data_IF_990389731788
#
_entry.id   IF_990389731788
#
_cell.length_a   1.000
_cell.length_b   1.000
_cell.length_c   1.000
_cell.angle_alpha   90.00
_cell.angle_beta   90.00
_cell.angle_gamma   90.00
#
_symmetry.space_group_name_H-M   'P 1'
#
loop_
_entity.id
_entity.type
_entity.pdbx_description
1 polymer ?
2 water ?
#
# COMPACT_ATOMS: atom_id res chain seq x y z
N UNK A 10 -1.68 -23.99 -13.80
CA UNK A 10 -2.87 -23.97 -12.95
C UNK A 10 -3.75 -22.74 -13.23
N UNK A 11 -3.30 -21.57 -12.80
CA UNK A 11 -3.99 -20.33 -13.10
C UNK A 11 -5.41 -20.27 -12.58
N UNK A 12 -5.61 -20.75 -11.36
CA UNK A 12 -6.93 -20.67 -10.74
C UNK A 12 -6.93 -19.96 -9.41
N UNK A 13 -5.89 -19.17 -9.17
CA UNK A 13 -5.75 -18.51 -7.89
C UNK A 13 -6.84 -17.47 -7.62
N UNK A 14 -7.55 -17.02 -8.67
CA UNK A 14 -8.64 -16.08 -8.45
C UNK A 14 -10.02 -16.73 -8.33
N UNK A 15 -10.10 -18.05 -8.45
CA UNK A 15 -11.31 -18.79 -8.08
C UNK A 15 -11.40 -18.80 -6.56
N UNK A 16 -11.87 -17.72 -6.00
CA UNK A 16 -11.84 -17.52 -4.58
C UNK A 16 -13.23 -17.66 -3.96
N UNK A 17 -13.35 -18.55 -2.97
CA UNK A 17 -14.58 -18.63 -2.18
C UNK A 17 -14.33 -18.34 -0.71
N UNK A 18 -13.09 -18.09 -0.36
CA UNK A 18 -12.79 -17.73 1.01
C UNK A 18 -11.66 -16.71 1.08
N UNK A 19 -11.94 -15.55 1.68
CA UNK A 19 -10.90 -14.59 1.94
C UNK A 19 -10.75 -14.55 3.44
N UNK A 20 -9.63 -14.02 3.87
CA UNK A 20 -9.30 -14.03 5.28
C UNK A 20 -8.78 -12.67 5.67
N UNK A 21 -9.06 -12.26 6.91
CA UNK A 21 -8.39 -11.11 7.47
C UNK A 21 -6.95 -11.57 7.67
N UNK A 22 -6.04 -10.96 6.91
CA UNK A 22 -4.63 -11.39 6.92
C UNK A 22 -3.73 -10.51 7.77
N UNK A 23 -2.85 -11.17 8.49
CA UNK A 23 -1.86 -10.50 9.29
C UNK A 23 -0.49 -11.04 8.93
N UNK A 24 0.56 -10.30 9.30
CA UNK A 24 1.92 -10.75 8.97
C UNK A 24 2.11 -12.16 9.50
N UNK A 25 2.79 -13.01 8.74
CA UNK A 25 3.12 -14.34 9.23
C UNK A 25 4.61 -14.51 9.52
N UNK A 26 5.41 -13.52 9.12
CA UNK A 26 6.83 -13.53 9.46
C UNK A 26 7.32 -12.18 9.95
N UNK A 27 8.18 -12.21 10.95
CA UNK A 27 8.75 -11.00 11.50
C UNK A 27 10.22 -10.98 11.19
N UNK A 28 10.75 -9.78 11.01
CA UNK A 28 12.17 -9.65 10.87
C UNK A 28 12.56 -8.51 11.78
N UNK A 29 13.21 -8.89 12.86
CA UNK A 29 13.65 -7.95 13.86
C UNK A 29 15.04 -7.50 13.45
N UNK A 30 15.21 -6.20 13.37
CA UNK A 30 16.53 -5.64 13.17
C UNK A 30 16.86 -4.76 14.36
N UNK A 31 18.09 -4.28 14.42
CA UNK A 31 18.53 -3.50 15.57
C UNK A 31 17.66 -2.28 15.88
N UNK A 32 17.23 -1.52 14.86
CA UNK A 32 16.42 -0.34 15.12
C UNK A 32 15.03 -0.38 14.48
N UNK A 33 14.60 -1.55 14.03
CA UNK A 33 13.29 -1.65 13.42
C UNK A 33 12.76 -3.05 13.20
N UNK A 34 11.49 -3.11 12.83
CA UNK A 34 10.80 -4.36 12.63
C UNK A 34 10.23 -4.39 11.23
N UNK A 35 10.30 -5.56 10.60
CA UNK A 35 9.70 -5.76 9.31
C UNK A 35 8.76 -6.95 9.40
N UNK A 36 7.48 -6.68 9.21
CA UNK A 36 6.47 -7.72 9.24
C UNK A 36 5.99 -8.04 7.82
N UNK A 37 6.07 -9.33 7.48
CA UNK A 37 5.78 -9.76 6.11
C UNK A 37 4.54 -10.64 6.07
N UNK A 38 3.56 -10.21 5.27
CA UNK A 38 2.37 -11.02 5.09
C UNK A 38 2.77 -12.22 4.27
N UNK A 39 1.93 -13.25 4.28
CA UNK A 39 2.20 -14.49 3.56
C UNK A 39 1.78 -14.33 2.10
N UNK A 40 2.76 -14.18 1.22
CA UNK A 40 2.48 -14.00 -0.18
C UNK A 40 1.94 -15.25 -0.84
N UNK A 41 1.97 -16.38 -0.13
CA UNK A 41 1.43 -17.62 -0.69
C UNK A 41 -0.07 -17.67 -0.55
N UNK A 42 -0.60 -16.93 0.41
CA UNK A 42 -2.05 -16.85 0.55
C UNK A 42 -2.69 -16.68 -0.83
N UNK A 43 -3.70 -17.49 -1.09
CA UNK A 43 -4.31 -17.54 -2.40
C UNK A 43 -4.66 -16.14 -2.93
N UNK A 44 -5.24 -15.32 -2.08
CA UNK A 44 -5.71 -14.02 -2.58
C UNK A 44 -4.54 -13.10 -2.89
N UNK A 45 -3.37 -13.32 -2.26
CA UNK A 45 -2.18 -12.57 -2.66
C UNK A 45 -1.67 -13.06 -4.01
N UNK A 46 -1.78 -14.37 -4.24
CA UNK A 46 -1.34 -14.92 -5.50
C UNK A 46 -2.25 -14.38 -6.60
N UNK A 47 -3.54 -14.35 -6.32
CA UNK A 47 -4.51 -13.80 -7.24
C UNK A 47 -4.20 -12.32 -7.56
N UNK A 48 -3.88 -11.53 -6.53
CA UNK A 48 -3.64 -10.10 -6.67
C UNK A 48 -2.25 -9.85 -7.23
N UNK A 49 -1.33 -10.77 -6.99
CA UNK A 49 0.02 -10.64 -7.50
C UNK A 49 0.77 -9.55 -6.76
N UNK A 50 0.61 -9.52 -5.45
CA UNK A 50 1.29 -8.53 -4.66
C UNK A 50 1.80 -9.15 -3.39
N UNK A 51 2.67 -8.42 -2.72
CA UNK A 51 3.09 -8.78 -1.39
C UNK A 51 2.92 -7.53 -0.54
N UNK A 52 2.77 -7.72 0.74
CA UNK A 52 2.64 -6.60 1.63
C UNK A 52 3.62 -6.77 2.76
N UNK A 53 4.33 -5.69 3.06
CA UNK A 53 5.11 -5.60 4.28
C UNK A 53 4.77 -4.36 5.08
N UNK A 54 5.12 -4.40 6.36
CA UNK A 54 4.97 -3.24 7.21
C UNK A 54 6.29 -3.11 7.94
N UNK A 55 6.91 -1.94 7.85
CA UNK A 55 8.16 -1.71 8.54
C UNK A 55 7.92 -0.73 9.63
N UNK A 56 8.43 -1.05 10.80
CA UNK A 56 8.40 -0.17 11.94
C UNK A 56 9.83 0.20 12.20
N UNK A 57 10.15 1.46 11.94
CA UNK A 57 11.50 1.95 12.14
C UNK A 57 11.51 2.78 13.40
N UNK A 58 12.24 2.32 14.39
CA UNK A 58 12.34 3.05 15.65
C UNK A 58 12.97 4.42 15.44
N UNK A 59 12.71 5.36 16.36
CA UNK A 59 13.37 6.67 16.27
C UNK A 59 14.88 6.51 16.13
N UNK A 60 15.49 7.39 15.31
CA UNK A 60 16.92 7.32 15.01
C UNK A 60 17.31 6.06 14.25
N UNK A 61 16.32 5.37 13.69
CA UNK A 61 16.54 4.18 12.90
C UNK A 61 16.71 4.45 11.41
N UNK A 62 17.68 3.78 10.82
CA UNK A 62 17.99 3.95 9.41
C UNK A 62 17.73 2.68 8.61
N UNK A 63 16.65 2.68 7.83
CA UNK A 63 16.40 1.61 6.87
C UNK A 63 17.49 1.68 5.82
N UNK A 64 18.35 0.67 5.79
CA UNK A 64 19.49 0.65 4.88
C UNK A 64 19.01 0.79 3.43
N UNK A 65 19.85 1.36 2.57
CA UNK A 65 19.44 1.44 1.17
C UNK A 65 19.19 0.07 0.56
N UNK A 66 18.10 -0.04 -0.18
CA UNK A 66 17.83 -1.22 -0.97
C UNK A 66 17.01 -0.85 -2.20
N UNK A 67 16.82 -1.82 -3.07
CA UNK A 67 15.85 -1.68 -4.14
C UNK A 67 15.16 -3.03 -4.36
N UNK A 68 14.01 -3.00 -5.04
CA UNK A 68 13.33 -4.22 -5.40
C UNK A 68 12.87 -4.05 -6.83
N UNK A 69 12.84 -5.16 -7.56
CA UNK A 69 12.48 -5.15 -8.96
C UNK A 69 11.02 -4.74 -9.18
N UNK A 70 10.21 -4.79 -8.13
CA UNK A 70 8.81 -4.34 -8.24
C UNK A 70 8.59 -2.92 -7.73
N UNK A 71 7.63 -2.18 -8.33
CA UNK A 71 7.27 -0.85 -7.85
C UNK A 71 6.55 -1.01 -6.51
N UNK A 72 6.59 0.01 -5.67
CA UNK A 72 5.96 -0.06 -4.38
C UNK A 72 5.11 1.15 -4.16
N UNK A 73 4.03 0.95 -3.44
CA UNK A 73 3.15 1.98 -2.99
C UNK A 73 3.29 1.94 -1.49
N UNK A 74 3.69 3.06 -0.91
CA UNK A 74 3.97 3.14 0.51
C UNK A 74 3.00 4.10 1.21
N UNK A 75 2.38 3.63 2.28
CA UNK A 75 1.60 4.52 3.12
C UNK A 75 2.30 4.65 4.46
N UNK A 76 2.53 5.88 4.87
CA UNK A 76 3.13 6.19 6.16
C UNK A 76 2.00 6.17 7.16
N UNK A 77 1.91 5.10 7.92
CA UNK A 77 0.79 4.90 8.82
C UNK A 77 0.98 5.79 10.02
N UNK A 78 2.24 5.97 10.39
CA UNK A 78 2.57 6.62 11.64
C UNK A 78 3.93 7.25 11.55
N UNK A 79 4.07 8.39 12.19
CA UNK A 79 5.37 9.02 12.33
C UNK A 79 5.74 9.94 11.19
N UNK A 80 6.96 10.42 11.27
CA UNK A 80 7.56 11.16 10.17
C UNK A 80 9.03 10.82 10.11
N UNK A 81 9.66 11.22 9.02
CA UNK A 81 11.05 10.92 8.78
C UNK A 81 11.37 11.43 7.40
N UNK A 82 12.45 10.90 6.85
CA UNK A 82 12.88 11.30 5.54
C UNK A 82 13.30 10.08 4.76
N UNK A 83 13.07 10.13 3.47
CA UNK A 83 13.51 9.08 2.58
C UNK A 83 14.40 9.70 1.52
N UNK A 84 15.54 9.06 1.27
CA UNK A 84 16.37 9.42 0.15
C UNK A 84 16.17 8.46 -1.01
N UNK A 85 15.80 8.98 -2.16
CA UNK A 85 15.72 8.20 -3.38
C UNK A 85 16.92 8.48 -4.28
N UNK A 86 17.64 7.45 -4.68
CA UNK A 86 18.80 7.65 -5.55
C UNK A 86 18.42 7.32 -6.97
N UNK A 87 17.70 8.24 -7.60
CA UNK A 87 17.27 8.02 -8.96
C UNK A 87 18.41 8.34 -9.90
N UNK A 88 18.76 7.38 -10.78
CA UNK A 88 19.85 7.53 -11.73
C UNK A 88 19.64 8.74 -12.63
N UNK A 89 20.56 9.70 -12.58
CA UNK A 89 20.55 10.82 -13.50
C UNK A 89 20.13 12.13 -12.87
N UNK A 90 19.58 12.06 -11.66
CA UNK A 90 19.07 13.25 -11.00
C UNK A 90 20.21 14.05 -10.38
N UNK A 91 20.00 15.37 -10.21
CA UNK A 91 21.10 16.29 -9.89
C UNK A 91 21.62 16.11 -8.47
N UNK A 92 22.94 16.17 -8.30
CA UNK A 92 23.51 16.36 -6.98
C UNK A 92 23.06 17.70 -6.37
N UNK A 93 23.39 17.90 -5.10
CA UNK A 93 22.82 18.98 -4.33
C UNK A 93 23.88 19.44 -3.32
N UNK A 94 23.91 20.74 -3.02
CA UNK A 94 24.93 21.28 -2.11
C UNK A 94 24.37 22.28 -1.11
N UNK A 125 32.35 19.56 3.09
CA UNK A 125 30.96 19.63 2.66
C UNK A 125 30.44 18.32 2.08
N UNK A 126 29.26 18.36 1.49
CA UNK A 126 28.63 17.15 1.00
C UNK A 126 27.70 17.39 -0.18
N UNK A 127 27.57 16.37 -1.03
CA UNK A 127 26.61 16.37 -2.10
C UNK A 127 25.79 15.09 -2.00
N UNK A 128 24.49 15.20 -2.18
CA UNK A 128 23.64 14.04 -2.27
C UNK A 128 22.38 14.38 -3.05
N UNK A 129 21.58 13.37 -3.35
CA UNK A 129 20.37 13.64 -4.11
C UNK A 129 19.30 14.22 -3.20
N UNK A 130 18.19 14.64 -3.80
CA UNK A 130 17.11 15.26 -3.04
C UNK A 130 16.64 14.34 -1.92
N UNK A 131 16.60 14.90 -0.72
CA UNK A 131 16.01 14.26 0.43
C UNK A 131 14.57 14.69 0.46
N UNK A 132 13.67 13.74 0.69
CA UNK A 132 12.26 14.10 0.74
C UNK A 132 11.75 13.75 2.12
N UNK A 133 10.66 14.39 2.53
CA UNK A 133 10.11 14.17 3.85
C UNK A 133 8.97 13.16 3.78
N UNK A 134 8.88 12.34 4.81
CA UNK A 134 7.77 11.40 4.95
C UNK A 134 6.96 11.85 6.14
N UNK A 135 5.64 11.90 5.99
CA UNK A 135 4.79 12.20 7.13
C UNK A 135 3.57 11.29 7.14
N UNK A 136 2.99 11.12 8.32
CA UNK A 136 1.75 10.36 8.45
C UNK A 136 0.75 10.77 7.38
N UNK A 137 0.06 9.79 6.81
CA UNK A 137 -0.91 10.09 5.79
C UNK A 137 -0.30 10.13 4.41
N UNK A 138 1.01 10.04 4.35
CA UNK A 138 1.71 10.08 3.07
C UNK A 138 1.52 8.79 2.30
N UNK A 139 1.11 8.92 1.05
CA UNK A 139 1.18 7.83 0.08
C UNK A 139 2.25 8.12 -0.96
N UNK A 140 3.34 7.37 -0.85
CA UNK A 140 4.53 7.53 -1.67
C UNK A 140 4.64 6.40 -2.73
N UNK A 141 5.11 6.75 -3.92
CA UNK A 141 5.31 5.77 -5.00
C UNK A 141 6.78 5.51 -5.25
N UNK A 142 7.21 4.26 -5.11
CA UNK A 142 8.57 3.83 -5.47
C UNK A 142 8.59 3.09 -6.79
N UNK A 143 9.19 3.69 -7.83
CA UNK A 143 9.28 3.00 -9.13
C UNK A 143 10.17 1.79 -9.00
N UNK A 144 9.98 0.81 -9.87
CA UNK A 144 10.76 -0.42 -9.83
C UNK A 144 12.25 -0.10 -9.87
N UNK A 145 13.04 -0.81 -9.07
CA UNK A 145 14.47 -0.76 -9.18
C UNK A 145 15.13 0.45 -8.51
N UNK A 146 14.33 1.45 -8.13
CA UNK A 146 14.90 2.64 -7.51
C UNK A 146 15.42 2.37 -6.09
N UNK A 147 16.70 2.59 -5.91
CA UNK A 147 17.34 2.37 -4.63
C UNK A 147 16.89 3.47 -3.66
N UNK A 148 16.72 3.12 -2.41
CA UNK A 148 16.24 4.11 -1.46
C UNK A 148 16.48 3.66 -0.04
N UNK A 149 16.61 4.66 0.83
CA UNK A 149 16.76 4.41 2.25
C UNK A 149 15.78 5.32 2.97
N UNK A 150 15.47 4.98 4.20
CA UNK A 150 14.59 5.83 5.00
C UNK A 150 15.18 6.00 6.38
N UNK A 151 14.83 7.10 7.03
CA UNK A 151 15.31 7.36 8.37
C UNK A 151 14.25 8.05 9.20
N UNK A 152 14.06 7.55 10.41
CA UNK A 152 13.09 8.17 11.30
C UNK A 152 13.74 9.26 12.14
N UNK A 153 13.54 10.51 11.74
CA UNK A 153 14.08 11.63 12.48
C UNK A 153 13.05 12.20 13.42
N UNK A 154 11.97 11.46 13.63
CA UNK A 154 10.91 11.87 14.53
C UNK A 154 11.01 11.19 15.87
N UNK A 155 9.96 11.33 16.67
CA UNK A 155 9.97 10.87 18.06
C UNK A 155 9.18 9.59 18.28
N UNK A 156 8.15 9.38 17.46
CA UNK A 156 7.39 8.14 17.52
C UNK A 156 7.89 7.15 16.47
N UNK A 157 7.54 5.87 16.60
CA UNK A 157 8.05 4.95 15.59
C UNK A 157 7.48 5.27 14.20
N UNK A 158 8.33 5.20 13.19
CA UNK A 158 7.92 5.50 11.83
C UNK A 158 7.39 4.23 11.21
N UNK A 159 6.14 4.24 10.77
CA UNK A 159 5.51 3.02 10.28
C UNK A 159 4.95 3.15 8.88
N UNK A 160 5.45 2.30 7.99
CA UNK A 160 5.06 2.31 6.60
C UNK A 160 4.44 0.97 6.20
N UNK A 161 3.31 1.05 5.52
CA UNK A 161 2.67 -0.12 5.01
C UNK A 161 2.92 -0.10 3.52
N UNK A 162 3.58 -1.16 3.07
CA UNK A 162 4.14 -1.20 1.75
C UNK A 162 3.47 -2.27 0.90
N UNK A 163 2.79 -1.84 -0.16
CA UNK A 163 2.38 -2.78 -1.18
C UNK A 163 3.50 -2.94 -2.20
N UNK A 164 3.87 -4.19 -2.45
CA UNK A 164 4.89 -4.52 -3.43
C UNK A 164 4.23 -5.25 -4.59
N UNK A 165 4.21 -4.60 -5.75
CA UNK A 165 3.40 -5.09 -6.85
C UNK A 165 4.20 -5.99 -7.76
N UNK A 166 4.41 -7.22 -7.30
CA UNK A 166 5.30 -8.16 -7.96
C UNK A 166 4.79 -8.49 -9.34
N UNK A 167 3.47 -8.41 -9.54
CA UNK A 167 2.88 -8.68 -10.84
C UNK A 167 2.94 -7.48 -11.81
N UNK A 168 3.54 -6.38 -11.39
CA UNK A 168 3.67 -5.21 -12.26
C UNK A 168 4.50 -5.57 -13.48
N UNK A 169 4.08 -5.07 -14.64
CA UNK A 169 4.89 -5.16 -15.86
C UNK A 169 6.33 -4.72 -15.62
N UNK A 170 6.53 -3.81 -14.67
CA UNK A 170 7.88 -3.33 -14.37
C UNK A 170 8.77 -4.40 -13.73
N UNK A 171 8.17 -5.33 -12.99
CA UNK A 171 8.93 -6.43 -12.41
C UNK A 171 9.16 -7.55 -13.42
N UNK A 172 10.40 -7.73 -13.85
CA UNK A 172 10.71 -8.76 -14.84
C UNK A 172 11.39 -9.99 -14.21
N UNK A 173 11.49 -10.03 -12.89
CA UNK A 173 12.01 -11.20 -12.20
C UNK A 173 10.83 -12.09 -11.82
N UNK A 174 10.97 -12.97 -10.84
CA UNK A 174 9.85 -13.86 -10.51
C UNK A 174 8.63 -13.10 -9.96
N UNK A 175 7.47 -13.71 -10.11
CA UNK A 175 6.20 -13.11 -9.74
C UNK A 175 5.69 -13.61 -8.40
N UNK A 176 6.25 -14.74 -7.95
CA UNK A 176 5.85 -15.34 -6.69
C UNK A 176 6.16 -14.49 -5.46
N UNK A 177 7.38 -13.98 -5.37
CA UNK A 177 7.82 -13.23 -4.20
C UNK A 177 8.62 -11.99 -4.61
N UNK A 178 8.56 -10.92 -3.80
CA UNK A 178 9.42 -9.78 -4.12
C UNK A 178 10.87 -10.21 -4.10
N UNK A 179 11.68 -9.56 -4.92
CA UNK A 179 13.11 -9.74 -4.86
C UNK A 179 13.68 -8.43 -4.36
N UNK A 180 14.39 -8.50 -3.25
CA UNK A 180 15.01 -7.32 -2.71
C UNK A 180 16.53 -7.38 -2.66
N UNK A 181 17.14 -6.29 -3.11
CA UNK A 181 18.59 -6.16 -3.11
C UNK A 181 18.97 -5.04 -2.15
N UNK A 182 19.84 -5.33 -1.18
CA UNK A 182 20.33 -4.30 -0.25
C UNK A 182 21.72 -3.83 -0.63
N UNK A 183 22.00 -2.59 -0.26
CA UNK A 183 23.24 -1.92 -0.65
C UNK A 183 24.18 -1.81 0.53
N UNK A 184 23.78 -2.38 1.66
CA UNK A 184 24.57 -2.32 2.87
C UNK A 184 24.04 -3.33 3.89
N UNK A 185 24.86 -3.69 4.85
CA UNK A 185 24.44 -4.55 5.95
C UNK A 185 24.43 -6.02 5.60
N UNK A 186 23.87 -6.82 6.48
CA UNK A 186 23.69 -8.24 6.22
C UNK A 186 22.26 -8.61 6.58
N UNK A 187 21.30 -8.12 5.78
CA UNK A 187 19.85 -8.24 5.99
C UNK A 187 19.33 -9.66 5.79
N UNK A 188 18.35 -10.06 6.59
CA UNK A 188 17.70 -11.34 6.38
C UNK A 188 16.87 -11.29 5.11
N UNK A 189 16.71 -12.43 4.43
CA UNK A 189 15.76 -12.51 3.33
C UNK A 189 14.42 -12.08 3.89
N UNK A 190 13.66 -11.34 3.12
CA UNK A 190 12.40 -10.85 3.62
C UNK A 190 11.25 -11.74 3.16
N UNK A 191 11.50 -12.63 2.20
CA UNK A 191 10.41 -13.41 1.63
C UNK A 191 10.65 -14.91 1.41
N UNK A 192 11.46 -15.53 2.26
CA UNK A 192 11.72 -16.96 2.20
C UNK A 192 12.86 -17.36 3.13
N UNK A 207 25.41 -17.31 4.60
CA UNK A 207 25.51 -17.59 3.18
C UNK A 207 24.80 -16.56 2.31
N UNK A 208 24.47 -15.41 2.90
CA UNK A 208 23.83 -14.32 2.17
C UNK A 208 24.27 -12.95 2.68
N UNK A 209 23.88 -11.90 1.97
CA UNK A 209 24.20 -10.53 2.35
C UNK A 209 23.75 -9.49 1.33
N UNK A 210 24.25 -8.27 1.47
CA UNK A 210 23.96 -7.17 0.55
C UNK A 210 24.74 -7.36 -0.74
N UNK A 211 24.39 -6.63 -1.80
CA UNK A 211 24.94 -6.96 -3.11
C UNK A 211 26.45 -6.87 -3.15
N UNK A 212 27.02 -6.00 -2.32
CA UNK A 212 28.46 -5.82 -2.31
C UNK A 212 29.16 -7.09 -1.84
N UNK A 213 28.56 -7.77 -0.86
CA UNK A 213 29.12 -9.03 -0.39
C UNK A 213 29.40 -9.97 -1.56
N UNK A 214 28.65 -9.80 -2.65
CA UNK A 214 28.81 -10.67 -3.80
C UNK A 214 30.09 -10.46 -4.57
N UNK A 215 30.60 -9.25 -4.57
CA UNK A 215 31.76 -8.97 -5.41
C UNK A 215 33.08 -9.34 -4.73
N UNK A 216 34.02 -9.76 -5.58
CA UNK A 216 35.42 -9.84 -5.21
C UNK A 216 35.82 -8.54 -4.51
N UNK A 217 36.29 -8.64 -3.28
CA UNK A 217 36.63 -7.47 -2.46
C UNK A 217 37.60 -6.54 -3.17
N UNK A 218 38.61 -7.12 -3.82
CA UNK A 218 39.57 -6.33 -4.56
C UNK A 218 38.86 -5.42 -5.54
N UNK A 219 38.10 -6.02 -6.48
CA UNK A 219 37.28 -5.29 -7.43
C UNK A 219 36.49 -4.16 -6.76
N UNK A 220 35.96 -4.42 -5.57
CA UNK A 220 35.24 -3.39 -4.83
C UNK A 220 36.12 -2.21 -4.49
N UNK A 221 37.24 -2.50 -3.84
CA UNK A 221 38.19 -1.46 -3.43
C UNK A 221 38.61 -0.64 -4.64
N UNK A 222 39.00 -1.34 -5.70
CA UNK A 222 39.40 -0.71 -6.94
C UNK A 222 38.28 0.18 -7.45
N UNK A 223 37.06 -0.33 -7.38
CA UNK A 223 35.92 0.37 -7.96
C UNK A 223 35.74 1.73 -7.32
N UNK A 224 35.86 1.77 -6.00
CA UNK A 224 35.61 3.00 -5.27
C UNK A 224 36.86 3.84 -5.01
N UNK A 225 38.00 3.38 -5.48
CA UNK A 225 39.26 4.05 -5.20
C UNK A 225 39.47 4.05 -3.69
N UNK A 226 39.24 2.89 -3.09
CA UNK A 226 39.18 2.81 -1.64
C UNK A 226 40.01 1.62 -1.17
N UNK A 227 40.43 1.65 0.09
CA UNK A 227 41.26 0.57 0.61
C UNK A 227 40.45 -0.72 0.66
N UNK A 228 41.14 -1.85 0.70
CA UNK A 228 40.48 -3.15 0.88
C UNK A 228 39.69 -3.20 2.17
N UNK A 229 40.30 -2.78 3.27
CA UNK A 229 39.66 -2.91 4.57
C UNK A 229 38.29 -2.23 4.53
N UNK A 230 38.24 -1.06 3.89
CA UNK A 230 36.98 -0.33 3.78
C UNK A 230 36.01 -1.02 2.83
N UNK A 231 36.53 -1.59 1.74
CA UNK A 231 35.70 -2.41 0.85
C UNK A 231 34.96 -3.51 1.62
N UNK A 232 35.64 -4.14 2.58
CA UNK A 232 35.03 -5.19 3.42
C UNK A 232 33.88 -4.64 4.24
N UNK A 233 33.94 -3.35 4.54
CA UNK A 233 32.86 -2.70 5.25
C UNK A 233 31.62 -2.67 4.36
N UNK A 234 31.83 -2.35 3.09
CA UNK A 234 30.76 -2.48 2.11
C UNK A 234 30.10 -3.86 2.23
N UNK A 235 30.92 -4.89 2.38
CA UNK A 235 30.38 -6.23 2.29
C UNK A 235 29.71 -6.66 3.56
N UNK A 236 29.97 -5.90 4.63
CA UNK A 236 29.29 -6.08 5.91
C UNK A 236 29.20 -7.53 6.33
N UNK A 237 30.21 -8.32 6.00
CA UNK A 237 30.24 -9.71 6.45
C UNK A 237 30.20 -9.76 7.98
N UNK A 238 30.71 -8.71 8.62
CA UNK A 238 30.78 -8.62 10.07
C UNK A 238 29.65 -7.76 10.66
N UNK A 239 28.47 -7.82 10.07
CA UNK A 239 27.37 -6.94 10.52
C UNK A 239 26.19 -7.75 11.02
N UNK A 240 25.63 -7.33 12.14
CA UNK A 240 24.58 -8.10 12.78
C UNK A 240 23.39 -7.21 13.11
N UNK A 241 23.34 -6.04 12.48
CA UNK A 241 22.31 -5.05 12.76
C UNK A 241 21.01 -5.26 12.00
N UNK A 242 21.06 -6.06 10.95
CA UNK A 242 19.87 -6.31 10.14
C UNK A 242 19.63 -5.16 9.18
N UNK A 243 18.41 -5.02 8.66
CA UNK A 243 18.11 -4.04 7.60
C UNK A 243 17.78 -2.64 8.11
N UNK A 244 17.46 -2.51 9.39
CA UNK A 244 17.16 -1.20 9.95
C UNK A 244 18.09 -0.95 11.12
N UNK A 245 19.04 -0.05 10.93
CA UNK A 245 20.11 0.17 11.88
C UNK A 245 19.96 1.46 12.68
N UNK A 246 20.59 1.49 13.85
CA UNK A 246 20.52 2.63 14.75
C UNK A 246 21.65 3.63 14.50
N UNK A 247 21.32 4.91 14.48
CA UNK A 247 22.33 5.94 14.32
C UNK A 247 22.38 6.87 15.52
N UNK A 249 23.38 9.48 17.54
CA UNK A 249 23.84 10.42 16.51
C UNK A 249 22.66 11.04 15.76
N UNK A 250 22.92 11.45 14.52
CA UNK A 250 21.89 11.99 13.65
C UNK A 250 22.44 12.15 12.25
N UNK A 251 21.61 12.66 11.33
CA UNK A 251 22.04 12.83 9.94
C UNK A 251 22.00 14.31 9.54
N UNK A 252 23.06 14.76 8.88
CA UNK A 252 23.29 16.18 8.59
C UNK A 252 24.03 16.87 9.74
N UNK A 281 11.70 14.92 -14.89
CA UNK A 281 11.05 15.65 -13.81
C UNK A 281 11.03 14.89 -12.50
N UNK A 282 11.03 13.55 -12.57
CA UNK A 282 10.98 12.72 -11.37
C UNK A 282 11.94 13.21 -10.29
N UNK A 283 13.05 13.79 -10.73
CA UNK A 283 14.07 14.35 -9.83
C UNK A 283 13.52 15.41 -8.88
N UNK A 284 12.47 16.11 -9.32
CA UNK A 284 11.94 17.26 -8.56
C UNK A 284 10.52 17.10 -7.98
N UNK A 285 9.76 16.10 -8.44
CA UNK A 285 8.43 15.83 -7.90
C UNK A 285 8.46 15.29 -6.46
N UNK A 286 7.39 15.46 -5.71
CA UNK A 286 7.37 14.91 -4.35
C UNK A 286 7.29 13.40 -4.36
N UNK A 287 6.62 12.85 -5.38
CA UNK A 287 6.42 11.40 -5.48
C UNK A 287 5.49 10.89 -4.38
N UNK A 288 4.75 11.81 -3.78
CA UNK A 288 3.82 11.49 -2.71
C UNK A 288 2.65 12.46 -2.68
N UNK A 289 1.51 12.01 -2.19
CA UNK A 289 0.48 12.93 -1.74
C UNK A 289 -0.07 12.48 -0.38
N UNK A 290 -0.29 13.44 0.51
CA UNK A 290 -0.83 13.12 1.82
C UNK A 290 -2.34 12.99 1.75
N UNK A 291 -2.86 11.81 2.06
CA UNK A 291 -4.29 11.55 1.93
C UNK A 291 -5.04 11.97 3.18
N UNK A 292 -4.30 12.47 4.17
CA UNK A 292 -4.94 13.03 5.36
C UNK A 292 -5.37 14.49 5.15
N UNK A 293 -5.11 15.00 3.96
CA UNK A 293 -5.45 16.38 3.65
C UNK A 293 -6.93 16.45 3.28
N UNK A 294 -7.76 16.88 4.22
CA UNK A 294 -9.21 16.80 4.03
C UNK A 294 -9.72 17.57 2.80
N UNK A 295 -8.99 18.58 2.35
CA UNK A 295 -9.41 19.31 1.16
C UNK A 295 -9.29 18.45 -0.11
N UNK A 296 -8.46 17.41 -0.04
CA UNK A 296 -8.21 16.59 -1.23
C UNK A 296 -9.23 15.47 -1.40
N UNK A 297 -9.95 15.16 -0.33
CA UNK A 297 -11.01 14.18 -0.40
C UNK A 297 -11.88 14.34 -1.66
N UNK A 298 -12.20 13.22 -2.31
CA UNK A 298 -13.07 13.24 -3.48
C UNK A 298 -14.49 13.07 -3.01
N UNK A 299 -14.60 12.46 -1.84
CA UNK A 299 -15.89 12.21 -1.26
C UNK A 299 -15.85 12.62 0.18
N UNK A 300 -16.83 13.44 0.56
CA UNK A 300 -17.19 13.60 1.95
C UNK A 300 -18.70 13.47 2.07
N UNK A 301 -19.15 12.88 3.17
CA UNK A 301 -20.56 12.85 3.49
C UNK A 301 -20.68 13.15 4.97
N UNK A 302 -21.34 14.26 5.31
CA UNK A 302 -21.62 14.73 6.67
C UNK A 302 -21.83 13.60 7.67
N UNK A 303 -20.90 13.45 8.62
CA UNK A 303 -21.00 12.42 9.64
C UNK A 303 -21.14 11.02 9.06
N UNK A 304 -20.50 10.81 7.92
CA UNK A 304 -20.36 9.48 7.34
C UNK A 304 -18.87 9.20 7.22
N UNK A 305 -18.17 10.13 6.57
CA UNK A 305 -16.72 10.11 6.48
C UNK A 305 -16.20 10.63 5.15
N UNK A 306 -15.01 10.18 4.77
CA UNK A 306 -14.42 10.62 3.52
C UNK A 306 -13.59 9.55 2.81
N UNK A 307 -13.39 9.79 1.52
CA UNK A 307 -12.62 8.92 0.67
C UNK A 307 -11.68 9.82 -0.09
N UNK A 308 -10.41 9.46 -0.14
CA UNK A 308 -9.41 10.29 -0.79
C UNK A 308 -8.57 9.43 -1.70
N UNK A 309 -8.56 9.75 -2.99
CA UNK A 309 -7.88 8.91 -3.96
C UNK A 309 -6.53 9.45 -4.36
N UNK A 310 -5.56 8.55 -4.51
CA UNK A 310 -4.30 8.88 -5.14
C UNK A 310 -4.25 8.12 -6.45
N UNK A 311 -4.23 8.87 -7.54
CA UNK A 311 -4.08 8.31 -8.87
C UNK A 311 -3.13 9.16 -9.70
N UNK A 312 -3.24 9.05 -11.01
CA UNK A 312 -2.28 9.64 -11.93
C UNK A 312 -2.41 11.16 -12.05
N UNK A 313 -3.51 11.71 -11.55
CA UNK A 313 -3.76 13.15 -11.65
C UNK A 313 -3.13 13.93 -10.50
N UNK A 314 -3.26 13.45 -9.27
CA UNK A 314 -2.56 14.11 -8.20
C UNK A 314 -1.17 13.52 -7.94
N UNK A 315 -0.93 12.32 -8.45
CA UNK A 315 0.40 11.71 -8.36
C UNK A 315 0.78 11.16 -9.74
N UNK A 316 1.35 12.02 -10.60
CA UNK A 316 1.56 11.70 -12.01
C UNK A 316 2.46 10.49 -12.24
N UNK A 317 3.42 10.27 -11.36
CA UNK A 317 4.30 9.11 -11.47
C UNK A 317 3.46 7.81 -11.54
N UNK A 318 2.27 7.82 -10.95
CA UNK A 318 1.46 6.62 -10.95
C UNK A 318 1.06 6.24 -12.37
N UNK A 319 1.27 7.17 -13.31
CA UNK A 319 1.04 6.85 -14.71
C UNK A 319 2.05 5.76 -15.07
N UNK A 320 3.23 5.83 -14.48
CA UNK A 320 4.26 4.84 -14.78
C UNK A 320 4.09 3.53 -13.99
N UNK A 321 3.77 3.64 -12.71
CA UNK A 321 3.59 2.46 -11.89
C UNK A 321 2.31 1.70 -12.21
N UNK A 322 1.31 2.39 -12.75
CA UNK A 322 0.00 1.81 -12.97
C UNK A 322 -0.55 1.24 -11.66
N UNK A 323 -0.37 2.00 -10.58
CA UNK A 323 -1.04 1.70 -9.35
C UNK A 323 -1.81 2.93 -8.94
N UNK A 324 -2.78 2.72 -8.07
CA UNK A 324 -3.45 3.81 -7.42
C UNK A 324 -3.71 3.43 -5.98
N UNK A 325 -4.32 4.33 -5.23
CA UNK A 325 -4.50 4.15 -3.81
C UNK A 325 -5.68 4.98 -3.37
N UNK A 326 -6.25 4.64 -2.22
CA UNK A 326 -7.24 5.49 -1.58
C UNK A 326 -7.14 5.34 -0.08
N UNK A 327 -7.52 6.39 0.62
CA UNK A 327 -7.70 6.28 2.05
C UNK A 327 -9.16 6.57 2.36
N UNK A 328 -9.72 5.78 3.26
CA UNK A 328 -11.10 5.98 3.64
C UNK A 328 -11.22 6.17 5.14
N UNK A 329 -12.06 7.12 5.54
CA UNK A 329 -12.45 7.20 6.93
C UNK A 329 -13.97 7.07 7.04
N UNK A 330 -14.39 6.07 7.80
CA UNK A 330 -15.80 5.96 8.11
C UNK A 330 -15.91 6.31 9.56
N UNK A 331 -16.84 7.20 9.87
CA UNK A 331 -17.08 7.62 11.25
C UNK A 331 -17.99 6.60 11.90
N UNK A 332 -18.28 6.78 13.19
CA UNK A 332 -19.08 5.80 13.92
C UNK A 332 -20.32 5.34 13.16
N UNK A 333 -20.45 4.03 13.00
CA UNK A 333 -21.61 3.37 12.38
C UNK A 333 -21.87 3.74 10.91
N UNK A 334 -20.95 4.48 10.30
CA UNK A 334 -21.10 4.84 8.91
C UNK A 334 -20.69 3.67 8.05
N UNK A 335 -21.16 3.68 6.81
CA UNK A 335 -20.82 2.62 5.89
C UNK A 335 -20.46 3.16 4.52
N UNK A 336 -19.66 2.38 3.80
CA UNK A 336 -19.44 2.60 2.40
C UNK A 336 -20.36 1.63 1.67
N UNK A 337 -21.26 2.17 0.85
CA UNK A 337 -22.22 1.34 0.16
C UNK A 337 -21.56 0.18 -0.56
N UNK A 338 -22.31 -0.91 -0.73
CA UNK A 338 -21.76 -2.02 -1.50
C UNK A 338 -21.26 -1.46 -2.83
N UNK A 339 -20.04 -1.80 -3.20
CA UNK A 339 -19.46 -1.33 -4.44
C UNK A 339 -18.51 -2.39 -4.93
N UNK A 340 -18.10 -2.24 -6.18
CA UNK A 340 -17.07 -3.09 -6.73
C UNK A 340 -16.09 -2.23 -7.48
N UNK A 341 -14.85 -2.66 -7.48
CA UNK A 341 -13.82 -1.97 -8.22
C UNK A 341 -13.79 -2.54 -9.64
N UNK A 342 -13.83 -1.63 -10.62
CA UNK A 342 -13.96 -2.04 -12.03
C UNK A 342 -12.69 -2.66 -12.55
N UNK A 343 -11.56 -2.13 -12.13
CA UNK A 343 -10.35 -2.36 -12.87
C UNK A 343 -9.16 -2.94 -12.10
N UNK A 344 -9.33 -3.14 -10.80
CA UNK A 344 -8.17 -3.36 -9.96
C UNK A 344 -8.49 -4.22 -8.73
N UNK A 345 -7.49 -4.98 -8.28
CA UNK A 345 -7.56 -5.65 -6.98
C UNK A 345 -7.37 -4.57 -5.95
N UNK A 346 -8.01 -4.77 -4.82
CA UNK A 346 -7.92 -3.80 -3.78
C UNK A 346 -7.36 -4.43 -2.52
N UNK A 347 -6.16 -4.04 -2.15
CA UNK A 347 -5.60 -4.57 -0.92
C UNK A 347 -5.96 -3.57 0.14
N UNK A 348 -7.06 -3.84 0.82
CA UNK A 348 -7.53 -2.95 1.87
C UNK A 348 -6.94 -3.29 3.23
N UNK A 349 -6.07 -2.40 3.68
CA UNK A 349 -5.42 -2.48 4.97
C UNK A 349 -6.16 -1.62 5.98
N UNK A 350 -6.48 -2.20 7.14
CA UNK A 350 -7.14 -1.42 8.16
C UNK A 350 -6.14 -0.64 8.98
N UNK A 351 -6.32 0.68 8.98
CA UNK A 351 -5.44 1.58 9.68
C UNK A 351 -5.87 1.76 11.13
N UNK A 352 -7.15 2.02 11.37
CA UNK A 352 -7.67 2.08 12.73
C UNK A 352 -9.15 1.79 12.78
N UNK A 353 -9.69 1.60 13.97
CA UNK A 353 -11.10 1.28 14.11
C UNK A 353 -11.40 -0.16 13.76
N UNK A 354 -12.63 -0.42 13.35
CA UNK A 354 -13.09 -1.77 13.12
C UNK A 354 -14.29 -1.70 12.20
N UNK A 355 -14.42 -2.71 11.33
CA UNK A 355 -15.52 -2.73 10.40
C UNK A 355 -16.00 -4.14 10.08
N UNK A 356 -17.31 -4.28 9.95
CA UNK A 356 -17.88 -5.50 9.39
C UNK A 356 -17.74 -5.37 7.88
N UNK A 357 -16.87 -6.21 7.32
CA UNK A 357 -16.62 -6.17 5.91
C UNK A 357 -17.21 -7.41 5.28
N UNK A 358 -17.98 -7.21 4.24
CA UNK A 358 -18.51 -8.35 3.53
C UNK A 358 -18.20 -8.27 2.02
N UNK A 359 -17.71 -9.39 1.50
CA UNK A 359 -17.22 -9.48 0.14
C UNK A 359 -17.88 -10.66 -0.56
N UNK A 360 -18.31 -10.42 -1.79
CA UNK A 360 -19.04 -11.39 -2.58
C UNK A 360 -18.30 -11.65 -3.88
N UNK A 361 -18.32 -12.89 -4.33
CA UNK A 361 -17.60 -13.25 -5.54
C UNK A 361 -18.54 -13.27 -6.75
N UNK A 362 -18.07 -13.85 -7.86
CA UNK A 362 -18.85 -13.83 -9.09
C UNK A 362 -20.03 -14.79 -9.04
N UNK A 363 -20.03 -15.64 -8.02
CA UNK A 363 -21.05 -16.68 -7.87
C UNK A 363 -22.21 -16.21 -7.01
N UNK A 364 -22.10 -15.00 -6.47
CA UNK A 364 -23.09 -14.49 -5.55
C UNK A 364 -22.89 -15.05 -4.15
N UNK A 365 -21.72 -15.65 -3.93
CA UNK A 365 -21.39 -16.24 -2.63
C UNK A 365 -20.55 -15.27 -1.82
N UNK A 366 -20.87 -15.16 -0.54
CA UNK A 366 -20.04 -14.40 0.38
C UNK A 366 -18.72 -15.14 0.53
N UNK A 367 -17.61 -14.43 0.42
CA UNK A 367 -16.31 -15.09 0.58
C UNK A 367 -15.65 -14.50 1.78
N UNK A 368 -16.35 -13.58 2.39
CA UNK A 368 -15.81 -12.84 3.51
C UNK A 368 -16.94 -12.14 4.23
N UNK A 369 -16.98 -12.34 5.54
CA UNK A 369 -17.95 -11.66 6.38
C UNK A 369 -17.38 -11.69 7.79
N UNK A 370 -16.44 -10.78 8.05
CA UNK A 370 -15.68 -10.76 9.29
C UNK A 370 -15.45 -9.30 9.59
N UNK A 371 -14.91 -9.02 10.79
CA UNK A 371 -14.56 -7.67 11.18
C UNK A 371 -13.07 -7.44 10.98
N UNK A 372 -12.71 -6.35 10.32
CA UNK A 372 -11.31 -5.99 10.17
C UNK A 372 -10.98 -4.96 11.21
N UNK A 373 -9.79 -5.06 11.79
CA UNK A 373 -9.30 -4.03 12.72
C UNK A 373 -7.84 -3.74 12.48
N UNK A 374 -7.28 -2.90 13.34
CA UNK A 374 -5.92 -2.39 13.18
C UNK A 374 -4.98 -3.46 12.64
N UNK A 375 -4.28 -3.14 11.56
CA UNK A 375 -3.14 -3.91 11.12
C UNK A 375 -3.50 -5.13 10.30
N UNK A 376 -4.79 -5.38 10.14
CA UNK A 376 -5.24 -6.46 9.27
C UNK A 376 -5.58 -5.93 7.90
N UNK A 377 -5.46 -6.79 6.90
CA UNK A 377 -5.86 -6.40 5.56
C UNK A 377 -6.66 -7.52 4.97
N UNK A 378 -7.54 -7.18 4.04
CA UNK A 378 -8.15 -8.20 3.22
C UNK A 378 -7.90 -7.84 1.77
N UNK A 379 -7.77 -8.87 0.94
CA UNK A 379 -7.60 -8.65 -0.47
C UNK A 379 -8.96 -8.75 -1.11
N UNK A 380 -9.39 -7.64 -1.71
CA UNK A 380 -10.58 -7.62 -2.51
C UNK A 380 -10.20 -7.78 -3.97
N UNK A 381 -10.52 -8.92 -4.57
CA UNK A 381 -10.20 -9.11 -6.00
C UNK A 381 -11.04 -8.20 -6.89
N UNK A 382 -10.41 -7.77 -7.99
CA UNK A 382 -11.07 -6.99 -9.02
C UNK A 382 -12.47 -7.52 -9.24
N UNK A 383 -13.44 -6.62 -9.21
CA UNK A 383 -14.81 -6.92 -9.56
C UNK A 383 -15.58 -7.58 -8.43
N UNK A 384 -14.89 -8.02 -7.39
CA UNK A 384 -15.60 -8.57 -6.24
C UNK A 384 -16.34 -7.45 -5.51
N UNK A 385 -17.62 -7.67 -5.27
CA UNK A 385 -18.45 -6.69 -4.59
C UNK A 385 -18.18 -6.67 -3.09
N UNK A 386 -18.21 -5.47 -2.53
CA UNK A 386 -17.84 -5.26 -1.14
C UNK A 386 -18.60 -4.10 -0.48
N UNK A 387 -18.94 -4.30 0.80
CA UNK A 387 -19.51 -3.26 1.66
C UNK A 387 -18.69 -3.15 2.95
N UNK A 388 -18.55 -1.95 3.46
CA UNK A 388 -17.77 -1.74 4.66
C UNK A 388 -18.65 -1.03 5.67
N UNK A 389 -18.86 -1.67 6.82
CA UNK A 389 -19.71 -1.09 7.85
C UNK A 389 -18.87 -0.80 9.09
N UNK A 390 -18.65 0.48 9.35
CA UNK A 390 -17.89 0.89 10.52
C UNK A 390 -18.64 0.56 11.81
N UNK A 391 -17.91 0.29 12.88
CA UNK A 391 -18.52 0.17 14.19
C UNK A 391 -18.32 1.47 14.97
N UNK A 392 -18.60 1.42 16.27
CA UNK A 392 -18.73 2.64 17.09
C UNK A 392 -17.49 3.54 17.07
N UNK A 393 -16.34 2.94 16.81
CA UNK A 393 -15.11 3.71 16.80
C UNK A 393 -14.77 4.20 15.40
N UNK A 394 -15.64 3.90 14.46
CA UNK A 394 -15.37 4.20 13.07
C UNK A 394 -14.44 3.16 12.48
N UNK A 395 -14.00 3.41 11.26
CA UNK A 395 -13.17 2.45 10.56
C UNK A 395 -12.42 3.19 9.48
N UNK A 396 -11.11 3.00 9.43
CA UNK A 396 -10.27 3.74 8.52
C UNK A 396 -9.30 2.79 7.87
N UNK A 397 -9.15 2.92 6.56
CA UNK A 397 -8.37 1.98 5.81
C UNK A 397 -7.59 2.67 4.70
N UNK A 398 -6.48 2.08 4.32
CA UNK A 398 -5.85 2.43 3.07
C UNK A 398 -6.03 1.26 2.10
N UNK A 399 -6.41 1.60 0.88
CA UNK A 399 -6.57 0.64 -0.20
C UNK A 399 -5.46 0.83 -1.22
N UNK A 400 -4.64 -0.20 -1.39
CA UNK A 400 -3.63 -0.17 -2.43
C UNK A 400 -4.31 -0.83 -3.62
N UNK A 401 -4.21 -0.21 -4.78
CA UNK A 401 -4.97 -0.71 -5.93
C UNK A 401 -4.03 -1.09 -7.05
N UNK A 402 -4.24 -2.29 -7.58
CA UNK A 402 -3.31 -2.86 -8.55
C UNK A 402 -3.52 -2.36 -9.97
N UNK A 403 -3.98 -1.13 -10.16
CA UNK A 403 -3.93 -0.53 -11.48
C UNK A 403 -3.97 0.97 -11.43
N UNK A 404 -3.78 1.56 -12.61
CA UNK A 404 -3.79 3.00 -12.76
C UNK A 404 -5.21 3.51 -12.57
N UNK A 405 -5.36 4.60 -11.84
CA UNK A 405 -6.68 5.21 -11.69
C UNK A 405 -7.75 4.14 -11.57
N UNK A 406 -7.58 3.25 -10.60
CA UNK A 406 -8.62 2.28 -10.28
C UNK A 406 -9.90 3.07 -10.05
N UNK A 407 -11.00 2.55 -10.56
CA UNK A 407 -12.27 3.20 -10.47
C UNK A 407 -13.17 2.19 -9.80
N UNK A 408 -14.06 2.65 -8.93
CA UNK A 408 -15.03 1.72 -8.40
C UNK A 408 -16.42 2.20 -8.73
N UNK A 409 -17.41 1.35 -8.50
CA UNK A 409 -18.78 1.73 -8.71
C UNK A 409 -19.59 1.34 -7.51
N UNK A 410 -20.22 2.32 -6.88
CA UNK A 410 -21.19 2.05 -5.84
C UNK A 410 -22.40 1.38 -6.46
N UNK A 411 -23.06 0.54 -5.70
CA UNK A 411 -24.26 -0.11 -6.19
C UNK A 411 -25.46 0.69 -5.70
N UNK A 412 -25.33 1.30 -4.53
CA UNK A 412 -26.39 2.12 -3.95
C UNK A 412 -26.00 3.59 -3.89
N UNK A 413 -27.00 4.47 -3.89
CA UNK A 413 -26.77 5.89 -3.65
C UNK A 413 -26.69 6.76 -4.87
N UNK A 414 -26.30 8.01 -4.67
CA UNK A 414 -26.12 8.92 -5.79
C UNK A 414 -24.87 8.50 -6.56
N UNK A 415 -24.95 8.49 -7.88
CA UNK A 415 -23.84 7.95 -8.65
C UNK A 415 -23.62 6.51 -8.25
N UNK A 416 -24.63 5.67 -8.46
CA UNK A 416 -24.55 4.24 -8.20
C UNK A 416 -25.06 3.46 -9.41
N UNK A 417 -24.81 2.16 -9.44
CA UNK A 417 -25.28 1.35 -10.55
C UNK A 417 -26.79 1.45 -10.61
N UNK A 418 -27.43 1.24 -9.46
CA UNK A 418 -28.89 1.23 -9.41
C UNK A 418 -29.48 2.55 -9.91
N UNK A 419 -28.98 3.65 -9.39
CA UNK A 419 -29.49 4.97 -9.77
C UNK A 419 -29.27 5.28 -11.25
N UNK A 420 -28.19 4.75 -11.83
CA UNK A 420 -27.94 4.90 -13.25
C UNK A 420 -28.91 4.09 -14.11
N UNK A 421 -29.59 3.12 -13.52
CA UNK A 421 -30.57 2.29 -14.23
C UNK A 421 -31.90 3.02 -14.45
N UNK A 422 -32.43 2.96 -15.69
CA UNK A 422 -33.75 3.52 -15.94
C UNK A 422 -34.75 2.80 -15.05
N UNK A 423 -35.63 3.53 -14.38
CA UNK A 423 -36.50 2.91 -13.39
C UNK A 423 -37.26 1.65 -13.89
N UNK A 424 -37.66 1.64 -15.15
CA UNK A 424 -38.33 0.48 -15.74
C UNK A 424 -37.41 -0.76 -15.76
N UNK A 425 -36.14 -0.54 -16.05
CA UNK A 425 -35.17 -1.62 -15.98
C UNK A 425 -35.12 -2.13 -14.54
N UNK A 426 -35.07 -1.20 -13.60
CA UNK A 426 -34.98 -1.59 -12.20
C UNK A 426 -36.18 -2.44 -11.77
N UNK A 427 -37.40 -1.94 -11.99
CA UNK A 427 -38.59 -2.67 -11.57
C UNK A 427 -38.68 -4.01 -12.30
N UNK A 428 -38.50 -3.97 -13.61
CA UNK A 428 -38.47 -5.20 -14.40
C UNK A 428 -37.43 -6.25 -13.98
N UNK A 429 -36.19 -5.84 -13.70
CA UNK A 429 -35.15 -6.81 -13.34
C UNK A 429 -35.30 -7.31 -11.92
N UNK A 430 -35.96 -6.51 -11.09
CA UNK A 430 -36.14 -6.92 -9.71
C UNK A 430 -37.56 -7.40 -9.45
N UNK A 431 -38.40 -7.31 -10.46
CA UNK A 431 -39.80 -7.74 -10.34
C UNK A 431 -40.46 -7.01 -9.19
N UNK A 432 -40.49 -5.68 -9.28
CA UNK A 432 -41.07 -4.85 -8.24
C UNK A 432 -41.80 -3.68 -8.89
N UNK A 433 -42.54 -2.90 -8.09
CA UNK A 433 -43.35 -1.84 -8.66
C UNK A 433 -42.48 -0.70 -9.15
N UNK A 434 -43.07 0.17 -9.96
CA UNK A 434 -42.40 1.37 -10.40
C UNK A 434 -42.13 2.31 -9.23
N UNK A 435 -42.80 2.08 -8.11
CA UNK A 435 -42.61 2.93 -6.93
C UNK A 435 -41.67 2.28 -5.91
N UNK A 436 -41.68 0.95 -5.85
CA UNK A 436 -40.68 0.23 -5.08
C UNK A 436 -39.34 0.48 -5.74
N UNK A 437 -39.31 0.35 -7.06
CA UNK A 437 -38.15 0.69 -7.85
C UNK A 437 -37.63 2.09 -7.52
N UNK A 438 -38.53 3.08 -7.52
CA UNK A 438 -38.18 4.46 -7.23
C UNK A 438 -37.40 4.57 -5.92
N UNK A 439 -37.98 4.05 -4.85
CA UNK A 439 -37.33 4.08 -3.56
C UNK A 439 -36.00 3.33 -3.54
N UNK A 440 -35.96 2.22 -4.27
CA UNK A 440 -34.70 1.50 -4.43
C UNK A 440 -33.68 2.46 -5.03
N UNK A 441 -34.11 3.26 -6.00
CA UNK A 441 -33.22 4.19 -6.67
C UNK A 441 -32.85 5.40 -5.82
N UNK A 442 -33.82 5.99 -5.13
CA UNK A 442 -33.58 7.33 -4.57
C UNK A 442 -33.61 7.46 -3.06
N UNK A 443 -34.02 6.41 -2.36
CA UNK A 443 -34.07 6.44 -0.90
C UNK A 443 -32.72 6.70 -0.27
N UNK A 444 -31.67 6.59 -1.07
CA UNK A 444 -30.32 6.76 -0.59
C UNK A 444 -29.63 7.92 -1.30
N UNK A 445 -29.78 9.15 -0.78
CA UNK A 445 -29.32 10.37 -1.45
C UNK A 445 -27.83 10.61 -1.31
N UNK A 446 -27.19 9.96 -0.35
CA UNK A 446 -25.76 10.15 -0.15
C UNK A 446 -24.96 9.53 -1.29
N UNK A 447 -23.73 9.99 -1.43
CA UNK A 447 -22.80 9.47 -2.42
C UNK A 447 -21.76 8.58 -1.74
N UNK A 448 -21.86 7.27 -1.97
CA UNK A 448 -20.78 6.33 -1.64
C UNK A 448 -20.61 6.06 -0.15
N UNK A 449 -20.54 7.13 0.65
CA UNK A 449 -20.44 7.03 2.10
C UNK A 449 -21.75 7.46 2.74
N UNK A 450 -22.27 6.62 3.63
CA UNK A 450 -23.56 6.83 4.26
C UNK A 450 -23.43 6.85 5.77
N UNK A 451 -24.28 7.63 6.42
CA UNK A 451 -24.40 7.53 7.85
C UNK A 451 -25.40 6.41 8.13
N UNK A 452 -24.99 5.47 8.98
CA UNK A 452 -25.80 4.28 9.27
C UNK A 452 -25.98 4.06 10.77
N UNK A 453 -26.86 3.12 11.11
CA UNK A 453 -27.12 2.77 12.51
C UNK A 453 -26.51 1.41 12.87
N UNK A 454 -25.83 1.35 14.01
CA UNK A 454 -25.11 0.14 14.41
C UNK A 454 -25.67 -0.49 15.66
#
# INVERSE_FOLDING_TARGET
MEGRFREFQQGNECQIDRLTALEPTNRIQAERGLTEVWDSNEQEFRCAGVSVIRRTIEPHGLLLPSFTSAPELIYIEQGNGITGMMIPGCPETYESGSQQFQGGEDERIREQGSRKFGMRGDRFQDQHQKIRHLREGDIFAMPAGVSHWAYNNGDQPLVAVILIDTANHANQLDKNFPTRFYLAGKPQQEHSGEHQFSRESRRGERNTGNIFRGFETRLLAESFGVSEEIAQKLQAEQDDRGNIVRVQEGLHVIKPPSRAWEEREQGSRGSRYLPNGVEETICSARLAVNVDDPSKADVYTPEAGRLTTVNSFNLPILRHLRLSAAKGVLYRNAMMAPHYNLNAHNIMYCVRGRGRIQIVNDQGQSVFDEELSRGQLVVVPQNFAIVKQAFEDGFEWVSFKTSENAMFQSLAGRTSAIRSLPIDVVSNIYQISREEAFGLKFNRPETTLFRSSGQGEYRRKISIA
#
